data_IF_445699854302
#
_entry.id   IF_445699854302
#
_cell.length_a   1.000
_cell.length_b   1.000
_cell.length_c   1.000
_cell.angle_alpha   90.00
_cell.angle_beta   90.00
_cell.angle_gamma   90.00
#
_symmetry.space_group_name_H-M   'P 1'
#
loop_
_entity.id
_entity.type
_entity.pdbx_description
1 polymer ?
#
# COMPACT_ATOMS: atom_id res chain seq x y z
N UNK A 1 18.89 -14.73 8.95
CA UNK A 1 17.47 -14.94 9.63
C UNK A 1 16.65 -13.59 9.15
N UNK A 2 15.53 -14.18 9.13
CA UNK A 2 14.11 -13.27 8.65
C UNK A 2 14.23 -12.23 10.07
N UNK A 3 14.01 -10.77 9.97
CA UNK A 3 13.98 -10.02 11.01
C UNK A 3 12.36 -9.53 11.59
N UNK A 4 11.73 -10.62 11.89
CA UNK A 4 10.73 -10.77 12.05
C UNK A 4 10.46 -11.29 13.66
N UNK A 5 9.01 -10.72 14.09
CA UNK A 5 8.63 -11.07 15.35
C UNK A 5 8.28 -12.49 15.96
N UNK A 6 7.20 -12.77 14.73
CA UNK A 6 6.39 -14.12 14.42
C UNK A 6 7.15 -15.30 14.80
N UNK A 7 6.60 -16.01 15.67
CA UNK A 7 7.20 -17.77 15.39
C UNK A 7 6.36 -18.77 14.13
N UNK A 8 7.23 -19.03 13.33
CA UNK A 8 6.94 -19.63 11.88
C UNK A 8 6.61 -21.20 12.09
N UNK A 9 5.93 -21.68 11.56
CA UNK A 9 5.49 -23.03 11.96
C UNK A 9 6.60 -23.58 11.10
N UNK A 10 7.22 -25.13 11.70
CA UNK A 10 7.58 -26.16 11.25
C UNK A 10 7.54 -26.11 9.65
N UNK A 11 8.62 -26.00 8.85
CA UNK A 11 8.34 -26.49 6.97
C UNK A 11 7.80 -25.33 6.31
N UNK A 12 7.09 -23.97 7.20
CA UNK A 12 6.41 -23.27 6.64
C UNK A 12 7.38 -22.70 5.63
N UNK A 13 8.76 -22.08 5.45
CA UNK A 13 9.63 -21.71 4.28
C UNK A 13 10.52 -23.01 2.74
N UNK A 14 9.53 -23.95 3.48
CA UNK A 14 9.94 -24.90 2.44
C UNK A 14 9.10 -24.76 1.14
N UNK A 15 9.79 -24.90 0.09
CA UNK A 15 9.32 -24.63 -1.37
C UNK A 15 7.89 -26.06 -1.47
N UNK A 16 6.99 -25.25 -1.98
CA UNK A 16 5.31 -25.69 -2.30
C UNK A 16 4.98 -25.81 -3.91
N UNK A 17 4.03 -26.72 -4.31
CA UNK A 17 3.30 -26.11 -4.94
C UNK A 17 1.95 -26.22 -5.05
N UNK A 18 1.02 -25.39 -5.33
CA UNK A 18 -0.37 -24.94 -5.41
C UNK A 18 -0.88 -24.25 -6.53
N UNK A 19 -1.87 -25.39 -7.14
CA UNK A 19 -2.68 -25.05 -8.53
C UNK A 19 -1.62 -25.12 -9.63
N UNK A 20 -0.55 -25.65 -9.65
CA UNK A 20 0.65 -26.03 -10.72
C UNK A 20 1.65 -24.75 -10.56
N UNK A 21 1.46 -24.26 -9.68
CA UNK A 21 2.45 -22.88 -9.11
C UNK A 21 3.69 -23.32 -8.73
N UNK A 22 4.63 -23.43 -8.79
CA UNK A 22 5.93 -23.46 -7.80
C UNK A 22 6.21 -22.36 -7.25
N UNK A 23 5.74 -22.05 -5.99
CA UNK A 23 6.06 -21.12 -4.96
C UNK A 23 7.61 -21.71 -4.21
N UNK A 24 8.64 -20.75 -4.29
CA UNK A 24 9.73 -20.58 -3.85
C UNK A 24 9.86 -20.30 -2.54
N UNK A 25 11.32 -20.89 -2.15
CA UNK A 25 11.73 -20.63 -0.60
C UNK A 25 11.60 -19.14 -0.60
N UNK A 26 11.94 -18.21 -1.43
CA UNK A 26 12.44 -16.63 -1.52
C UNK A 26 10.90 -16.06 -1.13
N UNK A 27 10.03 -16.77 -2.37
CA UNK A 27 8.26 -16.51 -1.49
C UNK A 27 8.04 -16.62 -1.07
N UNK A 28 8.28 -17.58 -0.02
CA UNK A 28 7.74 -18.00 1.21
C UNK A 28 8.50 -17.06 2.46
N UNK A 29 9.79 -16.64 2.26
CA UNK A 29 10.29 -16.09 2.99
C UNK A 29 9.93 -14.33 2.95
N UNK A 30 9.55 -14.32 1.66
CA UNK A 30 8.22 -12.72 1.45
C UNK A 30 7.16 -12.63 2.22
N UNK A 31 6.36 -13.88 2.09
CA UNK A 31 5.23 -14.16 2.90
C UNK A 31 5.11 -13.99 4.35
N UNK A 32 6.44 -14.78 4.73
CA UNK A 32 6.64 -14.70 6.51
C UNK A 32 7.03 -13.18 6.69
N UNK A 33 7.75 -12.37 6.10
CA UNK A 33 7.55 -10.64 6.37
C UNK A 33 6.31 -10.09 6.52
N UNK A 34 5.33 -10.49 5.31
CA UNK A 34 4.19 -9.91 5.11
C UNK A 34 2.98 -10.15 6.14
N UNK A 35 3.15 -11.34 6.84
CA UNK A 35 2.52 -11.82 7.50
C UNK A 35 2.72 -11.48 9.29
N UNK A 36 3.73 -11.28 9.19
CA UNK A 36 4.88 -10.38 10.48
C UNK A 36 4.14 -9.29 10.87
N UNK A 37 4.05 -8.54 9.77
CA UNK A 37 3.39 -7.10 9.37
C UNK A 37 2.09 -7.20 9.80
N UNK A 38 1.37 -7.92 8.95
CA UNK A 38 -0.16 -7.76 9.05
C UNK A 38 -0.78 -8.34 10.76
N UNK A 39 0.45 -9.31 11.32
CA UNK A 39 0.20 -9.54 12.95
C UNK A 39 0.61 -8.46 13.98
N UNK A 40 1.36 -8.04 13.58
CA UNK A 40 1.82 -6.80 14.36
C UNK A 40 0.78 -5.44 14.14
N UNK A 41 0.29 -5.29 13.02
CA UNK A 41 -1.05 -4.53 12.18
C UNK A 41 -2.55 -4.64 13.23
N UNK A 42 -2.72 -6.09 13.50
CA UNK A 42 -3.84 -7.09 13.97
C UNK A 42 -3.74 -6.54 15.64
N UNK A 43 -2.40 -6.72 16.14
CA UNK A 43 -1.82 -6.26 17.51
C UNK A 43 -2.30 -4.67 17.73
N UNK A 44 -1.79 -4.22 17.46
CA UNK A 44 -2.33 -2.26 17.26
C UNK A 44 -3.77 -2.14 16.80
N UNK A 45 -4.22 -2.76 16.14
CA UNK A 45 -5.77 -2.53 15.85
C UNK A 45 -6.78 -2.61 17.13
N UNK A 46 -6.12 -4.35 17.51
CA UNK A 46 -7.11 -4.87 18.75
C UNK A 46 -7.02 -4.02 19.79
N UNK A 47 -5.71 -3.42 20.27
CA UNK A 47 -5.52 -2.63 21.70
C UNK A 47 -5.88 -1.43 21.42
N UNK A 48 -6.65 -0.90 20.14
CA UNK A 48 -6.96 0.34 20.70
C UNK A 48 -7.89 0.47 19.82
N UNK A 49 -9.06 -0.47 19.84
CA UNK A 49 -10.10 -0.45 18.89
C UNK A 49 -10.57 -0.19 17.67
N UNK A 50 -9.56 -0.52 16.74
CA UNK A 50 -9.83 0.31 15.66
C UNK A 50 -10.29 -1.52 14.36
N UNK A 51 -10.87 -0.81 14.04
CA UNK A 51 -11.94 -2.40 12.98
C UNK A 51 -10.38 -2.00 11.53
N UNK A 52 -10.36 -3.24 10.93
CA UNK A 52 -9.85 -3.16 9.53
C UNK A 52 -10.42 -4.84 8.93
N UNK A 53 -10.11 -4.96 7.77
CA UNK A 53 -10.47 -6.03 7.05
C UNK A 53 -9.25 -6.35 5.71
N UNK A 54 -9.26 -7.97 5.39
CA UNK A 54 -8.11 -7.94 4.48
C UNK A 54 -9.19 -7.41 3.33
N UNK A 55 -8.43 -7.40 2.18
CA UNK A 55 -8.86 -6.68 0.61
C UNK A 55 -8.31 -7.87 -0.20
N UNK A 56 -8.79 -6.87 -1.47
CA UNK A 56 -8.60 -7.64 -2.76
C UNK A 56 -7.87 -8.91 -3.21
N UNK A 57 -6.92 -9.12 -3.30
CA UNK A 57 -6.38 -10.94 -3.30
C UNK A 57 -6.34 -11.02 -2.30
N UNK A 58 -5.75 -10.71 -1.52
CA UNK A 58 -5.28 -10.79 0.16
C UNK A 58 -6.98 -11.64 0.83
N UNK A 59 -8.04 -10.72 0.40
CA UNK A 59 -9.04 -11.73 1.07
C UNK A 59 -9.74 -12.63 0.08
N UNK A 60 -9.64 -13.02 -1.49
CA UNK A 60 -9.78 -13.59 -2.52
C UNK A 60 -8.74 -15.05 -2.05
N UNK A 61 -7.46 -15.05 -1.60
CA UNK A 61 -6.72 -15.91 -1.01
C UNK A 61 -7.31 -16.27 -0.14
N UNK A 62 -7.68 -15.71 0.97
CA UNK A 62 -8.14 -16.48 1.91
C UNK A 62 -9.14 -17.09 1.77
N UNK A 63 -10.66 -16.50 0.94
CA UNK A 63 -11.77 -17.09 0.96
C UNK A 63 -11.32 -18.81 -0.05
N UNK A 64 -10.78 -19.00 -1.30
CA UNK A 64 -10.20 -20.16 -1.83
C UNK A 64 -9.16 -20.55 -1.78
N UNK A 65 -7.88 -20.10 -1.11
CA UNK A 65 -6.31 -20.79 -0.91
C UNK A 65 -6.51 -21.32 0.09
N UNK A 66 -6.94 -19.99 1.26
CA UNK A 66 -6.98 -20.34 2.76
C UNK A 66 -5.67 -19.77 3.21
N UNK A 67 -4.80 -19.17 2.07
CA UNK A 67 -3.53 -18.39 2.11
C UNK A 67 -3.39 -17.41 1.27
N UNK A 68 -2.32 -17.43 0.53
CA UNK A 68 -1.75 -16.62 -0.30
C UNK A 68 -2.00 -16.97 -1.45
N UNK A 69 -2.97 -16.37 -2.61
CA UNK A 69 -3.11 -17.04 -4.24
C UNK A 69 -1.67 -17.00 -4.41
N UNK A 70 -1.03 -18.40 -5.16
CA UNK A 70 0.15 -18.91 -5.22
C UNK A 70 1.30 -18.06 -6.27
N UNK A 71 1.00 -16.88 -7.16
CA UNK A 71 2.01 -15.83 -7.46
C UNK A 71 1.51 -14.17 -7.03
N UNK A 72 0.93 -14.41 -5.45
CA UNK A 72 0.64 -12.84 -5.01
C UNK A 72 2.07 -12.60 -4.22
N UNK A 73 2.51 -11.50 -4.05
CA UNK A 73 3.46 -11.17 -3.28
C UNK A 73 3.08 -10.01 -3.08
N UNK A 74 1.80 -9.49 -2.14
CA UNK A 74 1.27 -8.54 -1.21
C UNK A 74 0.29 -9.03 -0.43
N UNK A 75 -0.02 -8.57 0.71
CA UNK A 75 -1.00 -7.57 1.57
C UNK A 75 -1.69 -6.81 1.73
N UNK A 76 -2.93 -6.85 1.30
CA UNK A 76 -3.89 -5.44 1.35
C UNK A 76 -5.03 -4.94 2.58
N UNK A 77 -5.04 -4.76 3.64
CA UNK A 77 -6.03 -4.33 4.10
C UNK A 77 -6.78 -2.93 3.92
N UNK A 78 -8.12 -3.06 4.14
CA UNK A 78 -9.04 -1.91 4.44
C UNK A 78 -9.55 -1.42 5.71
N UNK A 79 -9.71 -0.24 5.97
CA UNK A 79 -10.17 0.42 7.29
C UNK A 79 -10.87 1.20 7.20
N UNK A 80 -11.83 1.71 7.91
CA UNK A 80 -12.98 2.64 7.58
C UNK A 80 -12.17 4.00 8.09
N UNK A 81 -13.11 4.97 7.36
CA UNK A 81 -11.77 6.14 7.44
C UNK A 81 -12.10 6.80 8.53
N UNK A 82 -12.69 7.08 9.42
CA UNK A 82 -12.62 7.15 10.87
C UNK A 82 -11.61 6.41 11.25
N UNK A 83 -11.60 5.19 11.44
CA UNK A 83 -10.11 4.15 12.36
C UNK A 83 -9.42 4.66 11.56
N UNK A 84 -8.78 4.97 10.22
CA UNK A 84 -7.91 4.83 9.69
C UNK A 84 -6.89 6.05 10.03
N UNK A 85 -7.90 7.35 10.34
CA UNK A 85 -7.47 8.35 11.08
C UNK A 85 -7.09 8.26 12.24
N UNK A 86 -7.61 7.84 12.97
CA UNK A 86 -7.28 7.45 14.13
C UNK A 86 -5.75 6.25 14.36
N UNK A 87 -5.65 5.26 13.17
CA UNK A 87 -4.39 4.30 13.31
C UNK A 87 -3.65 5.80 13.04
N UNK A 88 -3.67 6.52 11.59
CA UNK A 88 -2.68 6.77 11.37
C UNK A 88 -2.07 8.30 12.48
N UNK A 89 -3.35 8.74 13.11
CA UNK A 89 -2.50 9.49 14.94
C UNK A 89 -1.69 8.63 15.92
N UNK A 90 -2.17 7.44 16.04
CA UNK A 90 -1.35 6.71 17.01
C UNK A 90 0.06 5.86 16.97
N UNK A 91 0.05 5.64 15.09
CA UNK A 91 0.88 4.62 14.97
C UNK A 91 2.04 4.96 15.11
N UNK A 92 2.63 6.33 15.23
CA UNK A 92 4.44 6.77 15.53
C UNK A 92 4.27 6.28 16.64
N UNK A 93 3.41 6.13 17.84
CA UNK A 93 3.76 5.71 19.39
C UNK A 93 3.38 4.10 19.71
N UNK A 94 2.72 3.45 18.45
CA UNK A 94 2.24 1.98 18.51
C UNK A 94 3.28 1.26 18.23
N UNK A 95 3.83 1.92 16.67
CA UNK A 95 4.93 0.81 16.16
C UNK A 95 5.97 1.04 16.22
N UNK A 96 7.31 0.39 16.45
CA UNK A 96 8.66 0.43 16.77
C UNK A 96 9.64 0.20 15.95
N UNK A 97 10.47 -0.20 15.75
CA UNK A 97 11.23 -1.06 15.19
C UNK A 97 11.72 -2.28 14.94
N UNK A 98 11.86 -3.47 13.84
CA UNK A 98 11.32 -3.04 12.65
C UNK A 98 10.47 -2.18 11.90
N UNK A 99 9.28 -2.43 12.48
CA UNK A 99 8.17 -1.62 11.90
C UNK A 99 8.04 -0.42 11.61
N UNK A 100 7.18 0.59 10.47
CA UNK A 100 7.46 1.56 9.99
C UNK A 100 6.55 1.60 9.56
N UNK A 101 5.51 2.56 10.15
CA UNK A 101 3.83 2.98 9.20
C UNK A 101 4.23 4.55 8.88
N UNK A 102 4.26 4.34 7.25
CA UNK A 102 4.41 4.96 6.30
C UNK A 102 3.33 5.49 5.97
N UNK A 103 3.39 7.16 5.76
CA UNK A 103 2.20 7.81 5.23
C UNK A 103 3.22 8.89 4.59
N UNK A 104 1.94 10.05 4.22
CA UNK A 104 3.57 11.19 3.64
C UNK A 104 3.32 12.30 4.59
N UNK A 105 3.06 11.75 5.98
CA UNK A 105 3.48 12.49 6.74
C UNK A 105 4.33 11.87 8.29
N UNK A 106 4.62 10.97 7.63
CA UNK A 106 5.89 10.46 8.70
C UNK A 106 7.55 9.77 7.93
N UNK A 107 6.75 10.07 6.45
CA UNK A 107 8.07 9.71 5.35
C UNK A 107 7.47 10.57 4.30
N UNK A 108 7.56 11.77 4.25
CA UNK A 108 7.60 12.69 3.28
C UNK A 108 8.04 12.58 1.74
N UNK A 109 7.19 12.87 0.78
CA UNK A 109 7.39 12.14 -0.76
C UNK A 109 7.22 10.78 -1.09
N UNK A 110 6.82 9.89 -0.04
CA UNK A 110 6.20 8.04 -0.71
C UNK A 110 4.80 8.68 -1.51
N UNK A 111 4.38 9.46 -1.31
CA UNK A 111 2.69 10.19 -2.50
C UNK A 111 2.36 9.30 -2.35
N UNK A 112 1.55 8.63 -1.19
CA UNK A 112 0.81 7.04 -1.54
C UNK A 112 -0.45 7.88 -0.96
N UNK A 113 -2.07 7.35 -1.62
CA UNK A 113 -2.95 7.70 -1.12
C UNK A 113 -3.34 6.90 -0.04
N UNK A 114 -2.54 5.97 0.61
CA UNK A 114 -2.63 4.97 1.71
C UNK A 114 -1.38 5.30 2.42
N UNK A 115 -1.53 4.21 3.67
CA UNK A 115 -0.50 3.91 4.57
C UNK A 115 0.08 2.68 4.13
N UNK A 116 1.08 2.91 4.77
CA UNK A 116 1.84 1.45 4.61
C UNK A 116 2.55 0.81 5.97
N UNK A 117 2.55 -0.30 5.93
CA UNK A 117 3.30 -0.97 7.28
C UNK A 117 4.56 -1.47 6.78
N UNK A 118 5.87 -0.80 6.81
CA UNK A 118 6.75 -1.14 6.36
C UNK A 118 8.36 -2.14 7.51
N UNK A 119 8.53 -2.82 6.65
CA UNK A 119 10.02 -3.74 7.64
C UNK A 119 10.95 -3.05 7.22
N UNK A 120 11.64 -1.82 8.07
CA UNK A 120 12.53 -1.08 7.66
C UNK A 120 14.38 -1.87 7.70
N UNK A 121 14.37 -3.14 7.86
CA UNK A 121 15.19 -4.39 7.91
C UNK A 121 15.02 -5.39 6.69
N UNK A 122 14.52 -5.11 5.78
CA UNK A 122 14.33 -5.86 4.46
C UNK A 122 14.03 -4.59 3.50
N UNK A 123 14.23 -4.77 2.01
CA UNK A 123 14.00 -4.30 0.87
C UNK A 123 12.95 -4.97 0.09
N UNK A 124 12.02 -3.82 -0.42
CA UNK A 124 10.84 -4.29 -1.21
C UNK A 124 11.10 -2.91 -2.16
N UNK A 125 11.84 -2.67 -3.21
CA UNK A 125 11.82 -1.65 -4.11
C UNK A 125 11.06 -2.04 -5.52
N UNK A 126 10.05 -1.03 -5.72
CA UNK A 126 8.80 -1.44 -6.72
C UNK A 126 9.46 -0.59 -7.99
N UNK A 127 9.62 -0.89 -9.56
CA UNK A 127 10.08 -0.15 -10.66
C UNK A 127 9.59 0.80 -10.69
N UNK A 128 8.84 1.33 -10.75
CA UNK A 128 8.08 2.56 -10.16
C UNK A 128 9.08 3.65 -9.36
N UNK A 129 9.11 3.26 -8.18
CA UNK A 129 9.71 4.18 -7.20
C UNK A 129 11.35 4.30 -7.78
N UNK A 130 11.79 2.89 -8.19
CA UNK A 130 13.14 2.98 -8.21
C UNK A 130 13.67 4.33 -9.70
N UNK A 131 12.32 4.20 -10.30
CA UNK A 131 12.52 5.13 -11.58
C UNK A 131 12.38 6.88 -11.40
N UNK A 132 11.52 6.52 -10.41
CA UNK A 132 11.33 7.83 -9.82
C UNK A 132 12.56 8.67 -8.63
N UNK A 133 13.75 7.25 -8.67
CA UNK A 133 14.53 7.69 -7.54
C UNK A 133 14.20 8.25 -6.61
N UNK A 134 13.22 7.22 -5.84
CA UNK A 134 12.50 7.78 -4.36
C UNK A 134 13.22 7.49 -3.48
N UNK A 135 13.14 8.11 -2.34
CA UNK A 135 14.60 8.21 -0.99
C UNK A 135 13.50 7.97 0.60
N UNK A 136 11.79 7.46 0.33
CA UNK A 136 11.69 7.12 1.61
C UNK A 136 11.77 5.91 1.76
N UNK A 137 11.48 4.80 3.17
CA UNK A 137 11.35 3.77 3.52
C UNK A 137 11.11 2.73 2.28
N UNK A 138 12.06 1.87 1.72
CA UNK A 138 11.79 0.41 0.88
C UNK A 138 11.44 -0.71 1.54
N UNK A 139 11.59 -1.01 2.55
CA UNK A 139 11.02 -2.08 3.23
C UNK A 139 10.42 -3.17 2.51
N UNK A 140 10.03 -4.27 2.91
CA UNK A 140 8.85 -5.06 2.73
C UNK A 140 7.28 -4.23 3.65
N UNK A 141 6.14 -4.65 2.94
CA UNK A 141 5.50 -3.64 3.24
C UNK A 141 4.03 -4.77 3.02
N UNK A 142 2.88 -4.25 3.88
CA UNK A 142 1.76 -4.15 3.74
C UNK A 142 1.12 -2.82 2.95
N UNK A 143 -0.35 -3.11 2.56
CA UNK A 143 -1.26 -1.66 1.91
C UNK A 143 -2.46 -1.74 2.83
N UNK A 144 -2.22 -0.48 3.41
CA UNK A 144 -3.38 -0.42 4.49
C UNK A 144 -4.65 1.01 3.53
N UNK A 145 -5.53 0.69 2.91
CA UNK A 145 -6.56 1.86 2.45
C UNK A 145 -7.47 1.94 3.20
N UNK A 146 -7.75 3.21 2.97
CA UNK A 146 -8.76 4.12 4.18
C UNK A 146 -10.32 3.80 2.96
N UNK A 147 -11.17 3.09 4.02
CA UNK A 147 -12.47 2.53 3.21
C UNK A 147 -13.31 3.96 3.59
N UNK A 148 -13.90 4.56 2.58
CA UNK A 148 -14.65 5.75 2.83
C UNK A 148 -15.93 5.86 2.46
N UNK A 149 -16.41 6.53 2.94
CA UNK A 149 -18.09 6.64 2.94
C UNK A 149 -18.31 7.39 1.56
N UNK A 150 -19.13 6.95 0.54
CA UNK A 150 -19.79 7.29 -0.65
C UNK A 150 -21.19 8.46 -0.28
N UNK A 151 -20.86 9.61 -0.16
CA UNK A 151 -22.19 10.79 0.16
C UNK A 151 -23.50 9.90 -1.21
N UNK A 152 -25.12 9.94 -0.20
CA UNK A 152 -26.05 8.74 -0.93
C UNK A 152 -26.28 10.13 -2.26
N UNK A 153 -26.12 11.37 -1.96
CA UNK A 153 -26.49 12.63 -2.44
C UNK A 153 -25.28 12.44 -3.69
N UNK A 154 -26.02 12.25 -5.02
CA UNK A 154 -24.94 11.80 -6.29
C UNK A 154 -23.76 13.44 -6.56
N UNK A 155 -24.95 14.65 -6.61
CA UNK A 155 -24.27 15.75 -6.46
C UNK A 155 -22.77 16.08 -5.67
N UNK A 156 -23.14 15.74 -4.37
CA UNK A 156 -22.03 16.06 -3.56
C UNK A 156 -21.07 15.11 -3.76
N UNK A 157 -21.27 13.45 -4.33
CA UNK A 157 -20.40 13.24 -4.66
C UNK A 157 -19.54 13.72 -5.78
N UNK A 158 -20.21 14.15 -6.82
CA UNK A 158 -19.47 14.64 -8.52
C UNK A 158 -18.91 15.93 -7.69
N UNK A 159 -18.65 16.71 -6.53
CA UNK A 159 -18.63 18.19 -6.07
C UNK A 159 -16.88 17.11 -5.69
N UNK A 160 -17.09 16.28 -4.71
CA UNK A 160 -16.25 15.64 -3.91
C UNK A 160 -14.98 15.05 -4.97
N UNK A 161 -15.50 14.50 -5.86
CA UNK A 161 -14.46 13.84 -7.00
C UNK A 161 -14.09 15.52 -7.69
N UNK A 162 -15.04 15.76 -8.05
CA UNK A 162 -14.36 17.42 -8.82
C UNK A 162 -13.00 18.20 -8.39
N UNK A 163 -13.41 18.28 -6.80
CA UNK A 163 -12.43 18.64 -5.85
C UNK A 163 -11.89 18.13 -5.35
N UNK A 164 -11.38 17.17 -5.31
CA UNK A 164 -10.35 16.05 -4.99
C UNK A 164 -9.69 15.67 -6.16
N UNK A 165 -10.13 15.50 -6.86
CA UNK A 165 -9.11 15.55 -8.14
C UNK A 165 -7.76 16.32 -8.47
N UNK A 166 -8.58 17.51 -8.52
CA UNK A 166 -7.41 18.94 -8.26
C UNK A 166 -7.02 19.01 -7.47
N UNK A 167 -6.71 18.64 -6.30
CA UNK A 167 -5.98 18.25 -4.89
C UNK A 167 -5.30 17.79 -5.33
N UNK A 168 -5.57 16.21 -5.41
CA UNK A 168 -4.29 15.57 -5.74
C UNK A 168 -3.85 16.17 -7.20
N UNK A 169 -3.93 16.21 -8.11
CA UNK A 169 -3.71 16.40 -9.36
C UNK A 169 -2.15 17.56 -9.32
N UNK A 170 -2.72 18.47 -8.61
CA UNK A 170 -2.07 20.03 -7.82
C UNK A 170 -0.73 19.38 -7.35
N UNK A 171 -1.32 18.36 -5.92
CA UNK A 171 0.01 17.94 -5.24
C UNK A 171 0.47 17.00 -5.85
N UNK A 172 0.40 16.25 -7.11
CA UNK A 172 1.42 15.14 -8.03
C UNK A 172 2.28 16.39 -8.65
N UNK A 173 1.93 17.14 -9.31
CA UNK A 173 2.57 18.51 -10.14
C UNK A 173 3.59 19.13 -9.42
N UNK A 174 3.15 19.18 -7.44
CA UNK A 174 4.42 19.67 -7.02
C UNK A 174 5.65 18.49 -6.70
N UNK A 175 5.02 17.42 -6.22
CA UNK A 175 5.48 16.09 -6.77
C UNK A 175 6.76 15.69 -7.19
N UNK A 176 6.36 16.29 -8.67
CA UNK A 176 6.82 16.24 -9.87
C UNK A 176 8.19 16.97 -10.28
N UNK A 177 7.80 17.86 -9.75
CA UNK A 177 8.55 18.97 -9.00
C UNK A 177 10.29 18.41 -8.48
N UNK A 178 9.63 17.96 -7.29
CA UNK A 178 10.16 17.94 -6.12
C UNK A 178 11.24 16.76 -6.34
N UNK A 179 10.67 15.89 -6.67
CA UNK A 179 11.33 14.73 -7.50
C UNK A 179 12.42 15.19 -8.56
N UNK A 180 12.19 16.02 -9.49
CA UNK A 180 13.78 16.44 -10.26
C UNK A 180 13.79 15.07 -11.37
N UNK A 181 13.38 15.10 -12.26
CA UNK A 181 13.53 14.13 -13.04
C UNK A 181 14.65 14.99 -14.12
N UNK A 182 15.81 14.28 -14.25
CA UNK A 182 16.75 14.53 -14.80
C UNK A 182 16.79 14.15 -16.26
N UNK A 183 16.12 15.70 -17.65
CA UNK A 183 15.95 15.06 -18.95
C UNK A 183 16.85 14.57 -19.71
N UNK A 184 16.43 13.31 -20.31
CA UNK A 184 17.43 12.16 -21.39
C UNK A 184 17.49 13.20 -22.75
N UNK A 185 16.91 14.47 -22.89
CA UNK A 185 17.15 15.22 -24.07
C UNK A 185 17.73 16.60 -24.01
N UNK A 186 18.86 16.74 -24.80
CA UNK A 186 19.60 18.11 -24.94
C UNK A 186 18.56 19.14 -24.96
N UNK A 187 17.27 19.28 -25.50
CA UNK A 187 16.22 20.92 -25.57
C UNK A 187 16.01 20.49 -24.21
N UNK A 188 15.58 19.61 -23.28
CA UNK A 188 15.19 19.53 -21.97
C UNK A 188 16.44 20.40 -21.26
N UNK A 189 17.78 20.54 -21.69
CA UNK A 189 18.72 20.68 -20.63
C UNK A 189 18.99 21.71 -20.39
N UNK A 190 18.78 22.82 -21.40
CA UNK A 190 18.99 24.57 -21.29
C UNK A 190 17.39 24.91 -20.32
N UNK A 191 16.66 24.08 -20.60
CA UNK A 191 15.05 24.75 -19.34
C UNK A 191 15.36 23.94 -17.59
N UNK A 192 16.12 23.14 -18.01
CA UNK A 192 16.81 22.39 -16.67
C UNK A 192 17.92 23.13 -15.89
N UNK A 193 18.75 23.81 -16.34
CA UNK A 193 20.26 24.39 -15.89
C UNK A 193 19.14 25.55 -15.04
N UNK A 194 18.67 26.38 -14.93
CA UNK A 194 17.63 27.42 -14.47
C UNK A 194 16.91 26.86 -13.09
N UNK A 195 16.45 25.62 -13.89
CA UNK A 195 15.48 24.72 -12.70
C UNK A 195 16.44 23.74 -11.58
N UNK A 196 17.90 23.36 -12.10
CA UNK A 196 18.74 22.48 -11.74
C UNK A 196 19.49 23.69 -10.21
N UNK A 197 19.62 25.09 -10.76
CA UNK A 197 20.48 26.24 -9.87
C UNK A 197 18.98 26.19 -8.58
N UNK A 198 17.90 26.22 -9.15
CA UNK A 198 16.87 26.99 -7.93
C UNK A 198 15.90 25.52 -7.23
N UNK A 199 16.52 24.08 -7.68
CA UNK A 199 15.86 22.34 -7.52
C UNK A 199 15.98 22.81 -5.74
N UNK A 200 17.62 23.14 -5.06
CA UNK A 200 17.43 23.28 -3.93
C UNK A 200 17.18 23.88 -3.19
N UNK A 201 17.14 25.16 -3.30
CA UNK A 201 16.18 26.18 -2.74
C UNK A 201 14.59 25.78 -2.56
N UNK A 202 14.12 25.16 -3.83
CA UNK A 202 12.89 25.05 -4.33
C UNK A 202 12.22 23.72 -3.78
N UNK A 203 13.31 23.14 -3.20
CA UNK A 203 12.85 21.54 -2.90
C UNK A 203 12.43 21.04 -1.72
N UNK A 204 12.55 22.46 -0.83
CA UNK A 204 11.95 22.83 0.78
C UNK A 204 10.17 22.98 0.01
N UNK A 205 9.93 23.83 -0.53
CA UNK A 205 9.07 24.91 -0.79
C UNK A 205 8.13 23.58 -1.47
N UNK A 206 8.45 23.50 -2.65
CA UNK A 206 7.93 22.17 -3.17
C UNK A 206 7.00 20.96 -2.15
N UNK A 207 8.28 20.34 -1.37
CA UNK A 207 7.81 19.46 -0.22
C UNK A 207 6.56 20.31 0.96
N UNK A 208 6.68 21.46 1.07
CA UNK A 208 5.11 22.00 1.45
C UNK A 208 4.25 22.23 0.57
N UNK A 209 4.04 22.47 -0.34
CA UNK A 209 3.07 22.23 -1.20
C UNK A 209 2.23 21.09 -1.72
N UNK A 210 3.19 19.72 -2.21
CA UNK A 210 2.85 18.46 -1.55
C UNK A 210 1.61 18.32 -0.63
N UNK A 211 2.71 18.70 0.91
CA UNK A 211 1.86 18.21 1.80
C UNK A 211 0.53 19.10 1.97
N UNK A 212 0.60 20.36 1.74
CA UNK A 212 -0.84 21.24 1.64
C UNK A 212 -2.03 20.60 0.39
N UNK A 213 -1.49 20.66 -0.51
CA UNK A 213 -2.38 19.82 -1.47
C UNK A 213 -2.62 18.45 -0.69
N UNK A 214 -2.08 17.43 -0.75
CA UNK A 214 -2.38 16.06 -0.51
C UNK A 214 -2.91 16.40 1.36
N UNK A 215 -3.19 16.67 1.46
CA UNK A 215 -3.82 16.94 2.96
C UNK A 215 -5.64 17.55 2.75
N UNK A 216 -5.40 18.76 1.59
CA UNK A 216 -6.79 19.01 1.52
C UNK A 216 -7.17 17.94 0.40
N UNK A 217 -6.56 17.07 -0.17
CA UNK A 217 -7.31 16.24 -0.44
C UNK A 217 -7.67 14.96 -0.19
N UNK A 218 -7.05 15.32 1.48
CA UNK A 218 -7.31 13.95 2.33
C UNK A 218 -8.74 14.36 2.93
N UNK A 219 -8.82 15.48 3.40
CA UNK A 219 -9.76 16.15 4.15
C UNK A 219 -11.35 16.23 2.94
N UNK A 220 -11.41 16.12 1.88
CA UNK A 220 -12.22 15.91 1.26
C UNK A 220 -12.62 14.88 0.88
N UNK A 221 -11.85 14.03 0.63
CA UNK A 221 -12.12 12.49 0.82
C UNK A 221 -12.52 12.03 1.94
N UNK A 222 -12.22 12.51 2.86
CA UNK A 222 -12.66 11.85 4.42
C UNK A 222 -13.42 12.56 5.06
N UNK A 223 -14.67 13.47 4.40
CA UNK A 223 -15.39 14.42 4.54
C UNK A 223 -16.33 13.81 5.15
N UNK A 224 -17.14 12.67 4.70
CA UNK A 224 -18.20 12.11 5.08
C UNK A 224 -17.70 10.99 6.25
N UNK A 225 -16.17 11.03 6.91
CA UNK A 225 -16.08 9.88 7.78
C UNK A 225 -16.68 9.17 8.71
N UNK A 226 -17.80 10.27 9.41
CA UNK A 226 -18.80 9.80 10.56
C UNK A 226 -19.91 10.28 10.41
N UNK A 227 -20.24 10.30 8.71
CA UNK A 227 -21.70 9.87 8.57
C UNK A 227 -22.19 8.37 7.72
N UNK A 228 -23.30 8.05 8.12
CA UNK A 228 -24.11 7.25 7.84
C UNK A 228 -24.39 7.50 6.44
N UNK A 229 -23.71 6.42 5.40
CA UNK A 229 -23.92 6.05 4.16
C UNK A 229 -24.31 4.92 3.76
N UNK A 230 -25.40 4.51 2.86
CA UNK A 230 -25.20 3.19 2.26
C UNK A 230 -24.20 2.55 1.59
N UNK A 231 -23.04 3.45 0.80
CA UNK A 231 -22.10 2.73 0.23
C UNK A 231 -20.89 3.32 0.26
N UNK A 232 -20.06 2.34 0.52
CA UNK A 232 -18.38 3.01 0.82
C UNK A 232 -17.55 2.49 -0.13
N UNK A 233 -16.50 3.57 -0.72
CA UNK A 233 -15.38 2.69 -1.48
C UNK A 233 -13.95 3.06 -0.98
N UNK A 234 -13.03 2.11 -1.63
CA UNK A 234 -11.32 2.84 -1.55
C UNK A 234 -11.42 3.92 -2.78
N UNK A 235 -11.41 5.25 -2.04
CA UNK A 235 -11.97 6.20 -3.04
C UNK A 235 -9.96 7.21 -3.50
N UNK A 236 -9.49 6.02 -2.82
CA UNK A 236 -7.75 6.30 -3.44
C UNK A 236 -7.75 5.65 -4.69
N UNK A 237 -8.65 5.09 -5.42
CA UNK A 237 -8.49 4.09 -6.10
C UNK A 237 -9.71 5.13 -7.54
N UNK A 238 -9.39 6.15 -8.24
CA UNK A 238 -10.37 6.44 -9.01
C UNK A 238 -11.27 7.35 -8.64
N UNK A 239 -11.86 7.56 -7.26
CA UNK A 239 -12.73 7.58 -6.34
C UNK A 239 -13.35 6.57 -6.58
N UNK A 240 -13.27 5.38 -6.44
CA UNK A 240 -14.20 4.10 -5.64
C UNK A 240 -15.08 3.66 -7.02
N UNK A 241 -14.86 4.34 -8.33
CA UNK A 241 -15.55 4.02 -9.56
C UNK A 241 -16.05 2.41 -9.71
N UNK A 242 -15.04 1.53 -9.53
CA UNK A 242 -14.68 0.42 -9.60
C UNK A 242 -14.93 -0.82 -8.37
N UNK A 243 -14.58 0.19 -6.91
CA UNK A 243 -14.99 -0.36 -5.56
C UNK A 243 -15.82 0.10 -4.87
N UNK A 244 -17.28 0.45 -5.37
CA UNK A 244 -17.97 0.26 -4.95
C UNK A 244 -18.88 -0.40 -3.81
N UNK A 245 -19.21 -0.61 -2.38
CA UNK A 245 -19.64 -1.91 -1.50
C UNK A 245 -20.54 -1.00 -0.60
N UNK A 246 -21.38 -2.18 -0.64
CA UNK A 246 -22.82 -1.67 0.72
C UNK A 246 -21.73 -1.51 1.85
N UNK A 247 -22.34 -0.76 3.15
CA UNK A 247 -21.80 -0.87 4.23
C UNK A 247 -22.55 -1.97 5.10
N UNK A 248 -24.10 -2.41 4.54
CA UNK A 248 -24.43 -3.38 5.14
C UNK A 248 -23.49 -4.90 5.12
N UNK A 249 -22.72 -5.19 4.15
CA UNK A 249 -22.05 -6.03 3.96
C UNK A 249 -20.52 -5.95 5.20
N UNK A 250 -20.51 -5.20 5.66
CA UNK A 250 -19.37 -4.71 7.07
C UNK A 250 -20.22 -4.93 8.54
N UNK A 251 -21.29 -4.79 8.60
CA UNK A 251 -22.27 -5.00 9.95
C UNK A 251 -21.41 -6.31 10.91
N UNK A 252 -20.88 -6.89 10.77
CA UNK A 252 -20.20 -7.95 11.25
C UNK A 252 -18.75 -8.37 10.76
N UNK A 253 -18.32 -8.75 11.75
CA UNK A 253 -16.57 -9.26 10.58
C UNK A 253 -16.57 -10.62 11.10
N UNK A 254 -16.15 -11.40 10.08
CA UNK A 254 -16.01 -13.13 10.29
C UNK A 254 -14.61 -13.03 9.81
N UNK A 255 -13.84 -14.52 9.87
CA UNK A 255 -12.44 -14.76 10.19
C UNK A 255 -12.23 -15.54 9.24
N UNK A 256 -11.44 -16.05 8.36
CA UNK A 256 -11.34 -16.97 7.64
C UNK A 256 -9.48 -17.45 8.06
N UNK A 257 -8.96 -18.53 7.48
CA UNK A 257 -8.23 -19.07 7.62
C UNK A 257 -6.58 -18.36 6.36
N UNK A 258 -5.86 -18.31 6.78
CA UNK A 258 -5.08 -17.39 5.85
C UNK A 258 -3.32 -17.60 6.62
N UNK A 259 -3.02 -18.74 5.36
CA UNK A 259 -1.69 -20.00 6.16
C UNK A 259 -1.98 -20.10 7.76
N UNK A 260 -1.07 -19.38 8.61
CA UNK A 260 -1.52 -20.41 10.00
C UNK A 260 -1.39 -19.14 10.99
N UNK A 261 -2.44 -18.20 10.36
CA UNK A 261 -3.55 -17.54 11.14
C UNK A 261 -4.49 -17.27 10.65
N UNK A 262 -5.72 -16.45 11.35
CA UNK A 262 -6.87 -16.04 10.64
C UNK A 262 -6.52 -14.14 10.12
N UNK A 263 -7.88 -14.35 9.53
CA UNK A 263 -7.92 -13.03 9.09
C UNK A 263 -9.15 -12.22 8.78
N UNK A 264 -9.60 -11.28 9.11
CA UNK A 264 -10.96 -10.70 9.29
C UNK A 264 -11.63 -10.33 8.58
N UNK A 265 -12.60 -10.68 7.86
CA UNK A 265 -13.05 -10.42 6.64
C UNK A 265 -14.81 -9.82 6.80
N UNK A 266 -15.28 -8.67 6.22
CA UNK A 266 -16.31 -8.29 6.17
C UNK A 266 -17.81 -9.72 6.11
N UNK A 267 -18.92 -10.18 6.97
CA UNK A 267 -19.16 -10.70 6.96
C UNK A 267 -19.93 -11.22 5.77
N UNK A 268 -20.69 -10.25 4.63
CA UNK A 268 -20.83 -10.65 3.68
C UNK A 268 -19.26 -10.78 2.45
N UNK A 269 -18.30 -11.35 2.81
CA UNK A 269 -17.56 -11.64 1.81
C UNK A 269 -17.55 -11.77 0.06
N UNK A 270 -18.39 -12.47 0.38
CA UNK A 270 -18.54 -13.27 -0.97
C UNK A 270 -19.14 -12.64 -1.70
N UNK A 271 -19.93 -11.72 -1.66
CA UNK A 271 -20.90 -10.55 -2.13
C UNK A 271 -19.80 -9.17 -1.93
N UNK A 272 -19.12 -8.99 -1.81
CA UNK A 272 -17.89 -8.34 -1.98
C UNK A 272 -16.74 -8.76 -3.05
N UNK A 273 -16.39 -10.37 -2.78
CA UNK A 273 -15.47 -10.20 -3.84
C UNK A 273 -16.25 -10.47 -5.58
N UNK A 274 -17.54 -11.04 -5.15
CA UNK A 274 -18.47 -11.24 -6.29
C UNK A 274 -18.17 -9.49 -6.72
N UNK A 275 -18.41 -8.44 -6.41
CA UNK A 275 -18.69 -7.03 -7.01
C UNK A 275 -17.48 -6.81 -7.24
N UNK A 276 -16.11 -7.32 -6.98
CA UNK A 276 -14.79 -7.06 -7.47
C UNK A 276 -14.24 -7.50 -8.54
N UNK A 277 -14.59 -9.19 -8.30
CA UNK A 277 -13.54 -9.86 -9.65
C UNK A 277 -14.85 -10.48 -9.99
N UNK A 278 -15.86 -10.51 -10.20
CA UNK A 278 -17.26 -11.11 -10.94
C UNK A 278 -17.18 -12.74 -9.99
N UNK A 279 -17.34 -13.42 -11.21
CA UNK A 279 -17.18 -15.24 -10.61
C UNK A 279 -15.70 -15.42 -10.30
N UNK A 280 -15.84 -15.09 -8.43
CA UNK A 280 -14.23 -15.19 -7.98
C UNK A 280 -13.56 -16.67 -7.94
N UNK A 281 -14.94 -17.92 -7.89
CA UNK A 281 -14.97 -19.20 -7.80
C UNK A 281 -14.27 -19.65 -8.99
N UNK A 282 -13.97 -19.24 -10.04
CA UNK A 282 -13.38 -18.97 -11.17
C UNK A 282 -12.09 -18.93 -11.23
N UNK A 283 -10.92 -20.19 -11.62
CA UNK A 283 -9.37 -19.82 -11.35
C UNK A 283 -9.10 -19.52 -12.42
N UNK A 284 -8.71 -17.99 -12.49
CA UNK A 284 -7.82 -17.49 -13.23
C UNK A 284 -6.09 -17.09 -13.06
N UNK A 285 -5.29 -18.06 -13.57
CA UNK A 285 -3.89 -17.80 -13.27
C UNK A 285 -3.04 -16.06 -13.79
N UNK A 286 -3.03 -15.56 -12.99
CA UNK A 286 -2.39 -14.08 -12.93
C UNK A 286 -1.18 -14.07 -13.09
N UNK A 287 -0.80 -12.53 -13.02
CA UNK A 287 0.44 -12.03 -12.86
C UNK A 287 0.28 -11.09 -11.54
N UNK A 288 1.81 -10.69 -11.07
CA UNK A 288 1.59 -9.97 -9.84
C UNK A 288 1.37 -8.19 -10.76
N UNK A 289 0.56 -7.93 -9.93
CA UNK A 289 0.44 -6.36 -10.50
C UNK A 289 1.51 -5.09 -10.31
N UNK A 290 2.80 -5.82 -9.49
CA UNK A 290 3.80 -4.89 -9.31
C UNK A 290 4.30 -4.43 -10.22
N UNK A 291 4.19 -5.06 -11.72
CA UNK A 291 4.97 -4.55 -12.41
C UNK A 291 6.63 -4.77 -12.51
N UNK A 292 7.33 -5.71 -11.75
CA UNK A 292 8.76 -6.16 -11.60
C UNK A 292 9.15 -5.35 -9.80
N UNK A 293 9.24 -6.21 -8.79
CA UNK A 293 9.84 -6.03 -7.54
C UNK A 293 11.14 -6.41 -7.36
N UNK A 294 11.99 -5.50 -6.70
CA UNK A 294 13.16 -6.06 -6.09
C UNK A 294 13.19 -6.72 -4.93
N UNK A 295 12.93 -7.80 -4.01
CA UNK A 295 12.89 -7.61 -2.18
C UNK A 295 14.09 -8.55 -2.34
N UNK A 296 14.55 -7.92 -0.73
CA UNK A 296 15.71 -9.18 -0.04
C UNK A 296 14.84 -9.28 1.25
N UNK A 297 14.71 -10.10 2.06
CA UNK A 297 14.30 -10.08 3.27
C UNK A 297 15.17 -10.28 4.57
N UNK A 298 16.73 -10.10 4.32
CA UNK A 298 17.83 -10.24 5.00
C UNK A 298 18.18 -8.84 4.98
N UNK A 299 18.41 -8.27 4.13
CA UNK A 299 18.87 -6.68 4.34
C UNK A 299 18.06 -5.69 3.81
N UNK A 300 18.61 -4.47 4.50
CA UNK A 300 17.70 -2.99 4.37
C UNK A 300 17.94 -2.26 2.96
N UNK A 301 16.95 -2.07 2.75
CA UNK A 301 17.42 -1.18 1.30
C UNK A 301 18.08 0.25 1.24
N UNK A 302 18.85 0.46 2.54
CA UNK A 302 19.90 1.48 2.89
C UNK A 302 21.24 0.59 2.12
N UNK A 303 21.24 -0.71 2.60
CA UNK A 303 22.90 -1.35 1.85
C UNK A 303 22.17 -1.61 0.55
N UNK A 304 21.09 -2.27 0.12
CA UNK A 304 20.78 -2.95 -1.41
C UNK A 304 21.45 -1.64 -2.52
N UNK A 305 20.66 -0.23 -1.81
CA UNK A 305 21.33 0.72 -2.52
C UNK A 305 22.75 1.76 -2.24
N UNK A 306 23.02 1.33 -1.33
CA UNK A 306 24.90 0.94 -1.26
C UNK A 306 25.07 0.03 -2.12
N UNK A 307 25.15 -0.78 -2.00
CA UNK A 307 25.60 -1.89 -3.23
C UNK A 307 25.44 -1.48 -4.49
N UNK A 308 24.55 -0.73 -4.97
CA UNK A 308 24.06 -0.26 -6.33
C UNK A 308 24.81 0.42 -6.41
N UNK A 309 24.52 2.01 -5.93
CA UNK A 309 25.71 2.85 -6.01
C UNK A 309 27.23 2.79 -6.01
N UNK A 310 27.70 1.48 -5.63
CA UNK A 310 28.90 1.29 -6.01
C UNK A 310 29.24 -0.22 -6.85
N UNK A 311 27.96 -0.39 -7.84
CA UNK A 311 28.61 -1.15 -8.73
C UNK A 311 28.33 -2.56 -8.55
N UNK A 312 28.28 -2.50 -7.04
CA UNK A 312 28.05 -4.39 -6.56
C UNK A 312 26.52 -5.27 -7.02
N UNK A 313 26.10 -4.63 -7.08
CA UNK A 313 24.43 -4.72 -7.51
C UNK A 313 23.99 -4.47 -8.85
N UNK A 314 23.46 -4.83 -9.62
CA UNK A 314 22.61 -4.37 -10.66
C UNK A 314 21.44 -4.64 -10.88
N UNK A 315 20.46 -3.03 -10.47
CA UNK A 315 18.88 -3.11 -10.14
C UNK A 315 18.33 -3.19 -11.10
N UNK A 316 18.62 -2.71 -12.25
CA UNK A 316 18.06 -2.64 -13.70
C UNK A 316 17.75 -3.75 -14.47
N UNK A 317 18.34 -4.97 -13.85
CA UNK A 317 18.47 -6.40 -14.00
C UNK A 317 17.06 -6.96 -13.56
N UNK A 318 16.16 -6.15 -12.88
CA UNK A 318 14.88 -6.23 -12.15
C UNK A 318 13.66 -5.60 -12.54
N UNK A 319 13.92 -4.35 -13.13
CA UNK A 319 13.32 -3.58 -13.86
C UNK A 319 13.30 -3.74 -15.41
N UNK A 320 13.28 -4.62 -16.11
CA UNK A 320 13.38 -4.45 -17.27
C UNK A 320 11.46 -4.31 -17.75
#
# INVERSE_FOLDING_TARGET
MLPIKLQLPKHFLDEEVRCDYKISHEMKKLWAVEIDLLVELDRVCKENGITYWVNGGTMLGAARHRGFIPWDDDIDVMVPRRDYIKLCKIAPNKFSSPYFFQTEYTDPTSFRTHAQLRNSRTTAILSYDFKKRSTFNQGIFIDIFPLDNIPDNPKEFEVMRRTGSRQYKTASFFHSLYLHKKADSLKTRLGNIVRDCWHPIGKHFYKQLVQKHYKKYEDIIGLYANDKTKECSLLVFNFGSIHRRLWSDFDKTTYLDFEFIKVPVPYKYEDNLTRVFGDWHKFVKGTSFHGGMYFDTERPYTEVYKDFKEGRLDLYKYFK
#
